data_IF_762505738332
#
_entry.id   IF_762505738332
#
_cell.length_a   1.000
_cell.length_b   1.000
_cell.length_c   1.000
_cell.angle_alpha   90.00
_cell.angle_beta   90.00
_cell.angle_gamma   90.00
#
_symmetry.space_group_name_H-M   'P 1'
#
loop_
_entity.id
_entity.type
_entity.pdbx_description
1 polymer ?
#
# COMPACT_ATOMS: atom_id res chain seq x y z
N UNK A 1 7.82 19.61 -2.20
CA UNK A 1 6.52 18.89 -1.46
C UNK A 1 6.78 17.31 -2.35
N UNK A 2 6.90 16.79 -1.02
CA UNK A 2 7.17 14.97 -1.75
C UNK A 2 5.73 14.47 -2.41
N UNK A 3 5.72 13.69 -2.45
CA UNK A 3 4.79 12.58 -3.30
C UNK A 3 3.37 12.37 -2.57
N UNK A 4 2.42 13.29 -2.65
CA UNK A 4 0.99 12.79 -1.60
C UNK A 4 0.19 11.34 -2.35
N UNK A 5 0.19 10.65 -1.77
CA UNK A 5 -0.54 9.22 -2.14
C UNK A 5 -1.24 8.63 -1.47
N UNK A 6 -2.68 8.19 -1.96
CA UNK A 6 -3.07 7.40 -0.85
C UNK A 6 -2.24 5.82 -0.49
N UNK A 7 -2.48 5.91 0.56
CA UNK A 7 -1.18 4.74 1.08
C UNK A 7 -1.95 3.92 2.29
N UNK A 8 -1.26 2.46 2.19
CA UNK A 8 -1.50 1.58 3.05
C UNK A 8 0.07 1.07 4.11
N UNK A 9 -0.41 1.04 5.03
CA UNK A 9 0.82 0.93 5.85
C UNK A 9 0.69 -0.22 7.21
N UNK A 10 2.13 -1.17 7.08
CA UNK A 10 2.02 -2.13 7.97
C UNK A 10 2.92 -2.15 8.72
N UNK A 11 2.55 -1.84 10.19
CA UNK A 11 3.64 -1.69 11.34
C UNK A 11 3.65 -2.47 12.58
N UNK A 12 4.73 -3.06 12.85
CA UNK A 12 4.99 -3.52 14.11
C UNK A 12 5.64 -2.28 15.41
N UNK A 13 5.13 -3.26 16.53
CA UNK A 13 5.26 -2.41 17.31
C UNK A 13 5.30 -1.37 17.90
N UNK A 14 4.08 -0.77 17.24
CA UNK A 14 3.61 0.50 17.74
C UNK A 14 1.70 0.16 17.96
N UNK A 15 1.20 0.81 18.87
CA UNK A 15 -0.42 0.28 19.01
C UNK A 15 -0.86 1.88 18.21
N UNK A 16 -2.46 0.97 17.92
CA UNK A 16 -3.39 1.44 17.15
C UNK A 16 -3.51 3.19 17.94
N UNK A 17 -3.80 4.10 18.94
CA UNK A 17 -3.63 4.96 19.31
C UNK A 17 -3.03 5.98 19.00
N UNK A 18 -1.44 5.24 18.72
CA UNK A 18 -0.05 6.03 18.48
C UNK A 18 -0.27 6.30 17.09
N UNK A 19 -0.49 5.12 16.35
CA UNK A 19 -0.42 5.55 14.78
C UNK A 19 -1.41 6.07 14.85
N UNK A 20 -3.13 6.11 14.72
CA UNK A 20 -3.62 7.36 14.50
C UNK A 20 -3.14 8.60 15.08
N UNK A 21 -2.67 8.99 15.95
CA UNK A 21 -1.82 10.21 16.48
C UNK A 21 -1.11 10.68 15.81
N UNK A 22 -0.45 9.92 15.09
CA UNK A 22 0.90 10.54 14.33
C UNK A 22 0.23 10.83 13.06
N UNK A 23 -0.64 10.57 12.64
CA UNK A 23 -1.44 10.60 11.01
C UNK A 23 -2.39 11.46 11.73
N UNK A 24 -3.52 12.05 12.40
CA UNK A 24 -3.99 13.04 12.79
C UNK A 24 -3.04 14.22 13.33
N UNK A 25 -2.05 14.46 13.62
CA UNK A 25 -1.20 15.58 14.26
C UNK A 25 -0.40 16.08 12.70
N UNK A 26 -0.28 15.17 11.64
CA UNK A 26 1.16 15.35 11.14
C UNK A 26 0.24 15.76 9.87
N UNK A 27 -0.82 14.63 9.28
CA UNK A 27 -1.73 14.76 8.07
C UNK A 27 -3.37 15.36 8.04
N UNK A 28 -3.38 16.26 9.58
CA UNK A 28 -5.06 16.34 9.80
C UNK A 28 -5.49 17.14 8.38
N UNK A 29 -5.11 17.86 7.85
CA UNK A 29 -6.03 18.39 6.52
C UNK A 29 -6.21 17.41 5.01
N UNK A 30 -5.44 16.52 5.12
CA UNK A 30 -5.16 15.28 4.04
C UNK A 30 -5.83 13.65 4.22
N UNK A 31 -6.31 13.75 5.54
CA UNK A 31 -6.78 12.83 5.90
C UNK A 31 -8.28 12.38 6.73
N UNK A 32 -8.88 11.77 6.28
CA UNK A 32 -10.32 11.43 6.53
C UNK A 32 -9.98 10.76 7.72
N UNK A 33 -10.80 11.26 9.28
CA UNK A 33 -10.33 10.53 10.10
C UNK A 33 -11.62 9.87 10.47
N UNK A 34 -12.74 9.95 9.97
CA UNK A 34 -14.31 9.28 10.38
C UNK A 34 -13.75 7.83 9.38
N UNK A 35 -13.16 7.94 8.48
CA UNK A 35 -12.88 6.91 7.52
C UNK A 35 -11.39 5.79 7.72
N UNK A 36 -10.38 6.47 8.86
CA UNK A 36 -9.33 5.62 9.19
C UNK A 36 -9.71 4.46 9.85
N UNK A 37 -8.46 3.56 9.12
CA UNK A 37 -9.23 1.78 9.65
C UNK A 37 -7.71 1.24 9.75
N UNK A 38 -8.00 0.93 11.62
CA UNK A 38 -6.70 0.16 11.44
C UNK A 38 -7.15 -1.50 11.66
N UNK A 39 -6.71 -2.76 11.55
CA UNK A 39 -6.37 -3.67 11.74
C UNK A 39 -5.35 -4.15 12.08
N UNK A 40 -5.77 -5.27 12.83
CA UNK A 40 -4.53 -5.90 13.79
C UNK A 40 -4.52 -7.23 13.31
N UNK A 41 -3.10 -7.58 12.34
CA UNK A 41 -2.78 -8.66 11.82
C UNK A 41 -1.20 -9.09 12.51
N UNK A 42 -1.54 -10.61 13.34
CA UNK A 42 -0.79 -10.81 14.47
C UNK A 42 0.12 -9.83 15.04
N UNK A 43 1.14 -9.73 15.58
CA UNK A 43 1.99 -8.75 15.72
C UNK A 43 2.02 -7.44 15.29
N UNK A 44 1.56 -6.94 13.86
CA UNK A 44 1.39 -6.13 13.21
C UNK A 44 0.23 -5.47 13.38
N UNK A 45 0.37 -4.41 13.03
CA UNK A 45 -1.17 -3.16 12.52
C UNK A 45 -1.01 -3.40 10.83
N UNK A 46 -2.10 -3.56 10.37
CA UNK A 46 -2.28 -2.88 9.44
C UNK A 46 -3.22 -1.41 9.06
N UNK A 47 -2.84 -0.75 8.32
CA UNK A 47 -3.65 0.89 8.71
C UNK A 47 -3.60 1.50 7.08
N UNK A 48 -4.73 1.82 7.07
CA UNK A 48 -5.36 2.23 5.74
C UNK A 48 -5.69 3.39 5.75
N UNK A 49 -4.64 4.50 5.31
CA UNK A 49 -4.74 6.04 5.68
C UNK A 49 -5.72 6.66 5.08
N UNK A 50 -6.60 6.99 4.52
CA UNK A 50 -7.70 7.38 4.33
C UNK A 50 -7.11 9.03 3.36
N UNK A 51 -6.91 9.13 2.66
CA UNK A 51 -5.86 10.05 1.72
C UNK A 51 -4.66 10.30 1.45
N UNK A 52 -4.74 11.27 0.81
CA UNK A 52 -3.12 11.49 0.27
C UNK A 52 -2.34 12.06 0.75
N UNK A 53 -1.41 11.60 1.35
CA UNK A 53 -0.13 11.61 2.41
C UNK A 53 1.35 12.07 1.56
N UNK A 54 2.35 12.50 2.30
CA UNK A 54 3.79 12.61 1.38
C UNK A 54 4.26 11.31 2.32
N UNK A 55 4.32 10.12 1.77
CA UNK A 55 4.99 9.18 1.74
C UNK A 55 6.26 9.18 3.06
N UNK A 56 7.30 9.73 2.55
CA UNK A 56 8.20 9.96 2.90
C UNK A 56 8.33 10.93 4.49
N UNK A 57 7.29 11.99 4.62
CA UNK A 57 6.98 12.36 5.67
C UNK A 57 6.57 11.17 6.96
N UNK A 58 5.35 10.56 6.17
CA UNK A 58 5.04 9.50 7.05
C UNK A 58 5.35 8.60 7.65
N UNK A 59 6.59 7.96 6.86
CA UNK A 59 7.52 7.02 6.81
C UNK A 59 8.71 7.75 8.54
N UNK A 60 9.08 8.74 7.81
CA UNK A 60 10.20 9.70 9.38
C UNK A 60 9.18 9.91 10.07
N UNK A 61 8.15 10.31 10.75
CA UNK A 61 6.86 10.26 11.45
C UNK A 61 6.53 8.91 12.61
N UNK A 62 6.38 8.45 11.84
CA UNK A 62 6.79 6.83 12.25
C UNK A 62 7.47 6.11 13.22
N UNK A 63 8.91 6.61 12.26
CA UNK A 63 9.82 6.14 12.82
C UNK A 63 10.19 6.99 14.21
N UNK A 64 10.07 8.14 14.22
CA UNK A 64 9.90 9.57 15.55
C UNK A 64 9.21 9.07 16.66
N UNK A 65 8.07 8.11 16.44
CA UNK A 65 7.17 7.58 17.29
C UNK A 65 7.75 6.58 18.13
N UNK A 66 8.91 5.63 17.82
CA UNK A 66 9.58 5.16 19.32
C UNK A 66 9.99 4.12 18.46
N UNK A 67 11.45 3.84 19.06
CA UNK A 67 12.57 2.97 18.65
C UNK A 67 12.23 1.51 18.04
N UNK A 68 10.97 1.12 18.87
CA UNK A 68 10.25 -0.20 18.51
C UNK A 68 9.37 -0.32 17.55
N UNK A 69 9.65 1.13 16.40
CA UNK A 69 8.59 0.83 15.54
C UNK A 69 9.29 0.50 14.48
N UNK A 70 8.91 -1.05 13.84
CA UNK A 70 9.14 -1.20 12.85
C UNK A 70 8.31 -1.29 11.45
N UNK A 71 8.00 -0.31 10.53
CA UNK A 71 7.48 -0.10 9.37
C UNK A 71 7.94 -1.13 8.33
N UNK A 72 6.79 -2.62 8.45
CA UNK A 72 6.75 -3.52 7.52
C UNK A 72 6.89 -3.64 6.12
N UNK A 73 6.15 -2.96 6.11
CA UNK A 73 5.50 -2.03 4.55
C UNK A 73 4.99 -0.95 4.26
N UNK A 74 4.84 -0.42 3.10
CA UNK A 74 4.47 1.15 3.00
C UNK A 74 4.08 0.83 1.17
N UNK A 75 2.67 0.58 1.02
CA UNK A 75 2.00 0.48 -0.63
C UNK A 75 1.09 1.77 -0.87
N UNK A 76 1.65 2.41 -1.66
CA UNK A 76 1.05 3.64 -2.14
C UNK A 76 -0.06 2.44 -3.21
N UNK A 77 -1.29 3.09 -3.16
CA UNK A 77 -2.49 2.98 -4.18
C UNK A 77 -1.64 2.82 -5.67
N UNK A 78 -0.91 3.93 -5.94
CA UNK A 78 -0.89 4.02 -7.39
C UNK A 78 0.12 2.94 -8.03
N UNK A 79 0.82 2.38 -7.11
CA UNK A 79 1.51 0.91 -7.10
C UNK A 79 1.00 -0.39 -7.13
N UNK A 80 -0.14 -0.17 -6.70
CA UNK A 80 -1.10 -1.11 -6.62
C UNK A 80 -2.36 -1.48 -7.59
N UNK A 81 -2.65 -0.39 -8.34
CA UNK A 81 -3.19 -0.39 -9.40
C UNK A 81 -2.33 -0.44 -10.48
N UNK A 82 -1.17 -0.27 -10.57
CA UNK A 82 0.25 -0.84 -11.71
C UNK A 82 0.42 -1.71 -11.66
N UNK A 83 0.24 -2.87 -10.62
CA UNK A 83 0.60 -4.15 -10.41
C UNK A 83 -0.49 -5.13 -10.73
N UNK A 84 -1.80 -4.50 -10.58
CA UNK A 84 -3.28 -5.15 -11.01
C UNK A 84 -3.25 -4.49 -12.76
N UNK A 85 -2.82 -3.85 -13.55
CA UNK A 85 -2.78 -3.67 -14.66
C UNK A 85 -1.42 -4.65 -15.43
N UNK A 86 -0.73 -5.02 -14.30
CA UNK A 86 0.46 -5.79 -15.16
C UNK A 86 -0.01 -7.04 -14.99
N UNK A 87 -0.63 -7.84 -14.10
CA UNK A 87 -1.35 -8.86 -13.79
C UNK A 87 -2.18 -9.18 -15.12
N UNK A 88 -3.46 -8.46 -15.49
CA UNK A 88 -4.25 -8.79 -16.60
C UNK A 88 -3.38 -8.54 -17.69
N UNK A 89 -2.37 -8.04 -17.87
CA UNK A 89 -1.25 -7.98 -19.36
C UNK A 89 -0.87 -9.34 -19.45
N UNK A 90 -0.83 -9.94 -18.09
CA UNK A 90 0.59 -11.25 -18.41
C UNK A 90 -0.92 -12.22 -18.50
N UNK A 91 -2.03 -12.28 -18.02
CA UNK A 91 -3.06 -12.60 -18.49
C UNK A 91 -3.38 -12.87 -19.99
N UNK A 92 -3.27 -11.54 -20.53
CA UNK A 92 -3.70 -11.52 -21.85
C UNK A 92 -2.64 -11.80 -22.88
N UNK A 93 -1.31 -12.05 -22.12
CA UNK A 93 -0.08 -12.44 -23.22
C UNK A 93 0.05 -13.91 -22.94
N UNK A 94 -0.36 -14.24 -21.68
CA UNK A 94 -0.31 -16.23 -21.71
C UNK A 94 -1.95 -16.60 -22.82
N UNK A 95 -3.02 -15.88 -23.11
CA UNK A 95 -3.75 -16.06 -23.60
C UNK A 95 -3.32 -16.20 -25.02
N UNK A 96 -2.45 -15.00 -25.62
CA UNK A 96 -2.34 -15.30 -26.45
C UNK A 96 -1.36 -15.99 -27.33
N UNK A 97 -0.23 -16.60 -26.33
CA UNK A 97 0.67 -17.41 -26.42
C UNK A 97 -0.26 -18.76 -26.27
N UNK A 98 -0.87 -19.45 -26.12
CA UNK A 98 -1.38 -20.35 -25.95
C UNK A 98 -2.59 -20.15 -27.45
N UNK A 99 -3.07 -19.64 -27.73
CA UNK A 99 -3.67 -19.56 -28.73
C UNK A 99 -2.59 -19.44 -30.36
N UNK A 100 -1.57 -19.21 -30.17
CA UNK A 100 -0.62 -19.25 -31.16
C UNK A 100 0.00 -20.33 -31.04
N UNK A 101 0.35 -21.24 -30.15
CA UNK A 101 0.66 -22.35 -29.89
C UNK A 101 -0.13 -23.27 -30.45
N UNK A 102 -1.61 -23.42 -30.25
CA UNK A 102 -2.61 -24.15 -31.03
C UNK A 102 -2.95 -24.19 -32.44
N UNK A 103 -2.18 -23.04 -33.09
CA UNK A 103 -2.37 -22.65 -34.15
C UNK A 103 -1.12 -23.68 -35.32
N UNK A 104 -0.16 -23.04 -34.42
CA UNK A 104 1.21 -23.60 -34.70
C UNK A 104 1.08 -25.58 -35.04
N UNK A 105 0.61 -25.73 -33.81
CA UNK A 105 0.21 -27.70 -33.77
C UNK A 105 -0.89 -28.30 -35.22
N UNK A 106 -1.43 -26.99 -35.38
CA UNK A 106 -2.83 -27.69 -36.41
C UNK A 106 -2.31 -27.50 -37.77
N UNK A 107 -0.79 -26.57 -38.35
CA UNK A 107 -0.11 -26.83 -39.25
C UNK A 107 1.32 -27.79 -39.75
N UNK A 108 1.11 -28.36 -38.14
CA UNK A 108 2.13 -29.91 -38.41
C UNK A 108 1.39 -30.81 -38.84
#
# INVERSE_FOLDING_TARGET
MGDKKLTKLKVRGANDVEVKSVVRHEFKESVDQENFKVKVDGSSLKVDVPGTVDVGKLYERLKKMSSSVKIESVVPDDLMAKMDRYKKDLQNMKKQKEAVESKQIKQE
#
